data_IF_454540730393
#
_entry.id   IF_454540730393
#
_cell.length_a   1.000
_cell.length_b   1.000
_cell.length_c   1.000
_cell.angle_alpha   90.00
_cell.angle_beta   90.00
_cell.angle_gamma   90.00
#
_symmetry.space_group_name_H-M   'P 1'
#
loop_
_entity.id
_entity.type
_entity.pdbx_description
1 polymer ?
#
# COMPACT_ATOMS: atom_id res chain seq x y z
N UNK A 1 -11.65 19.05 3.94
CA UNK A 1 -10.76 19.82 4.62
C UNK A 1 -10.50 20.29 5.74
N UNK A 2 -12.10 20.93 6.04
CA UNK A 2 -11.91 21.86 7.46
C UNK A 2 -12.54 20.63 8.37
N UNK A 3 -13.67 19.41 7.98
CA UNK A 3 -13.95 18.75 9.03
C UNK A 3 -13.18 18.15 9.30
N UNK A 4 -11.66 17.42 8.96
CA UNK A 4 -10.55 16.90 9.63
C UNK A 4 -9.70 17.72 10.21
N UNK A 5 -9.32 18.81 10.04
CA UNK A 5 -8.66 19.95 11.01
C UNK A 5 -9.25 20.72 12.00
N UNK A 6 -10.80 20.15 11.74
CA UNK A 6 -11.68 20.53 12.81
C UNK A 6 -11.34 19.48 14.51
N UNK A 7 -11.46 18.08 13.35
CA UNK A 7 -11.47 16.86 14.43
C UNK A 7 -10.12 16.89 15.23
N UNK A 8 -8.90 17.04 14.15
CA UNK A 8 -7.52 17.15 14.78
C UNK A 8 -6.85 18.38 15.79
N UNK A 9 -7.69 19.77 15.44
CA UNK A 9 -7.46 20.60 16.61
C UNK A 9 -7.65 20.33 18.13
N UNK A 10 -8.54 19.07 18.00
CA UNK A 10 -8.71 18.95 20.01
C UNK A 10 -7.62 18.06 20.06
N UNK A 11 -6.65 17.71 19.79
CA UNK A 11 -5.92 16.43 19.44
C UNK A 11 -6.60 15.38 20.71
N UNK A 12 -7.56 14.47 19.84
CA UNK A 12 -8.05 13.22 20.20
C UNK A 12 -6.84 12.28 20.35
N UNK A 13 -7.21 11.58 21.22
CA UNK A 13 -6.67 9.85 21.13
C UNK A 13 -7.45 9.00 20.20
N UNK A 14 -8.64 9.51 19.65
CA UNK A 14 -9.74 8.58 18.89
C UNK A 14 -10.01 9.18 17.87
N UNK A 15 -9.90 8.72 16.55
CA UNK A 15 -11.08 9.64 15.22
C UNK A 15 -12.02 8.52 15.03
N UNK A 16 -12.82 9.02 14.95
CA UNK A 16 -14.04 8.10 13.76
C UNK A 16 -14.10 8.42 12.53
N UNK A 17 -13.95 7.97 11.73
CA UNK A 17 -14.25 8.53 10.22
C UNK A 17 -15.09 7.59 9.29
N UNK A 18 -16.01 7.86 8.99
CA UNK A 18 -17.07 7.23 8.46
C UNK A 18 -17.55 7.34 6.98
N UNK A 19 -17.02 6.82 5.71
CA UNK A 19 -16.97 6.87 4.09
C UNK A 19 -16.77 8.41 4.21
N UNK A 20 -15.53 8.87 4.55
CA UNK A 20 -14.93 10.30 5.06
C UNK A 20 -15.15 10.62 3.28
N UNK A 21 -14.36 10.19 2.66
CA UNK A 21 -13.99 10.66 0.91
C UNK A 21 -14.47 9.83 -0.17
N UNK A 22 -16.00 9.47 0.08
CA UNK A 22 -16.62 8.81 -1.16
C UNK A 22 -17.45 9.69 -2.11
N UNK A 23 -17.40 11.37 -0.90
CA UNK A 23 -18.11 12.14 -2.00
C UNK A 23 -17.53 12.83 -3.09
N UNK A 24 -15.81 12.49 -3.00
CA UNK A 24 -15.22 13.51 -3.26
C UNK A 24 -14.17 13.18 -4.31
N UNK A 25 -13.99 13.90 -5.87
CA UNK A 25 -13.33 13.26 -6.87
C UNK A 25 -12.13 12.80 -6.86
N UNK A 26 -11.92 11.90 -7.34
CA UNK A 26 -10.44 11.38 -7.36
C UNK A 26 -9.14 11.94 -7.38
N UNK A 27 -8.82 13.12 -7.59
CA UNK A 27 -7.57 14.03 -7.52
C UNK A 27 -7.76 14.19 -6.15
N UNK A 28 -9.21 15.68 -5.38
CA UNK A 28 -9.21 15.75 -3.97
C UNK A 28 -8.94 14.37 -3.39
N UNK A 29 -9.89 13.47 -3.78
CA UNK A 29 -9.34 12.27 -2.41
C UNK A 29 -7.81 11.78 -2.38
N UNK A 30 -7.34 11.71 -3.68
CA UNK A 30 -6.25 11.41 -3.18
C UNK A 30 -5.04 12.25 -2.28
N UNK A 31 -5.56 13.52 -2.61
CA UNK A 31 -4.89 15.02 -1.42
C UNK A 31 -5.00 14.70 -0.32
N UNK A 32 -6.73 14.45 0.26
CA UNK A 32 -7.53 14.61 1.63
C UNK A 32 -6.65 13.20 2.26
N UNK A 33 -6.00 11.91 1.37
CA UNK A 33 -5.65 10.77 1.81
C UNK A 33 -4.23 11.04 2.75
N UNK A 34 -3.65 11.81 1.59
CA UNK A 34 -2.04 11.87 2.03
C UNK A 34 -2.01 12.98 3.07
N UNK A 35 -3.18 13.97 3.14
CA UNK A 35 -3.47 14.58 4.33
C UNK A 35 -3.70 13.83 5.45
N UNK A 36 -3.94 13.10 5.44
CA UNK A 36 -4.51 11.83 6.42
C UNK A 36 -3.67 11.40 6.97
N UNK A 37 -2.55 10.53 6.11
CA UNK A 37 -1.41 9.51 6.61
C UNK A 37 -0.61 10.64 6.83
N UNK A 38 -0.01 11.94 6.81
CA UNK A 38 0.91 12.47 7.35
C UNK A 38 0.43 13.24 8.80
N UNK A 39 -0.50 13.37 8.65
CA UNK A 39 -0.93 13.78 10.12
C UNK A 39 -1.30 12.85 11.09
N UNK A 40 -1.49 11.51 10.54
CA UNK A 40 -1.60 10.55 11.46
C UNK A 40 -0.13 9.88 11.41
N UNK A 41 1.01 10.02 11.24
CA UNK A 41 2.53 10.33 11.06
C UNK A 41 2.60 11.02 12.05
N UNK A 42 2.50 12.11 12.40
CA UNK A 42 2.79 13.63 12.64
C UNK A 42 2.08 13.38 14.67
N UNK A 43 0.95 12.58 14.55
CA UNK A 43 0.06 12.51 16.11
C UNK A 43 0.40 11.16 16.52
N UNK A 44 -0.56 11.06 17.82
CA UNK A 44 -0.29 9.89 18.12
C UNK A 44 -1.98 8.93 18.17
N UNK A 45 -2.71 9.63 17.35
CA UNK A 45 -3.88 9.59 17.65
C UNK A 45 -4.79 8.77 16.76
N UNK A 46 -5.38 7.81 17.15
CA UNK A 46 -5.90 6.53 16.55
C UNK A 46 -6.85 7.02 15.72
N UNK A 47 -6.86 6.38 14.35
CA UNK A 47 -8.17 6.76 13.19
C UNK A 47 -8.79 5.32 13.31
N UNK A 48 -10.24 5.22 13.46
CA UNK A 48 -10.77 4.02 12.77
C UNK A 48 -11.36 4.69 11.49
N UNK A 49 -11.21 4.03 10.24
CA UNK A 49 -12.08 4.31 9.00
C UNK A 49 -12.65 3.47 8.41
N UNK A 50 -13.89 3.66 8.65
CA UNK A 50 -15.28 2.89 7.74
C UNK A 50 -14.92 3.24 6.34
N UNK A 51 -15.15 2.57 5.27
CA UNK A 51 -15.07 2.33 3.97
C UNK A 51 -14.87 0.82 3.15
N UNK A 52 -16.30 1.23 1.90
CA UNK A 52 -16.39 0.12 1.21
C UNK A 52 -15.58 0.09 0.11
N UNK A 53 -14.42 1.49 0.30
CA UNK A 53 -13.47 1.26 -1.22
C UNK A 53 -12.20 0.57 -0.50
N UNK A 54 -12.37 -0.68 -1.08
CA UNK A 54 -10.46 -1.60 -1.10
C UNK A 54 -9.41 -0.59 -1.00
N UNK A 55 -9.22 -0.11 -2.25
CA UNK A 55 -8.33 0.69 -2.26
C UNK A 55 -8.02 1.82 -1.39
N UNK A 56 -8.83 2.40 -0.68
CA UNK A 56 -8.67 3.15 0.58
C UNK A 56 -8.09 2.46 1.47
N UNK A 57 -9.02 1.52 2.31
CA UNK A 57 -8.64 0.24 3.22
C UNK A 57 -7.15 -0.07 3.28
N UNK A 58 -6.63 -0.32 2.13
CA UNK A 58 -5.63 -1.00 1.87
C UNK A 58 -4.24 0.34 1.79
N UNK A 59 -4.35 1.54 1.72
CA UNK A 59 -3.97 2.58 1.09
C UNK A 59 -3.36 3.40 2.55
N UNK A 60 -4.83 3.49 3.51
CA UNK A 60 -4.75 4.00 4.78
C UNK A 60 -4.62 3.29 5.79
N UNK A 61 -4.61 1.82 6.06
CA UNK A 61 -5.32 1.21 6.94
C UNK A 61 -3.66 0.28 7.70
N UNK A 62 -3.24 0.54 8.86
CA UNK A 62 -2.14 -0.33 9.38
C UNK A 62 -2.54 -1.99 9.35
N UNK A 63 -3.71 -1.79 9.73
CA UNK A 63 -4.73 -3.23 10.17
C UNK A 63 -6.49 -2.63 9.54
N UNK A 64 -6.70 -3.85 8.84
CA UNK A 64 -8.10 -3.80 8.26
C UNK A 64 -8.97 -4.76 8.78
N UNK A 65 -10.21 -4.56 9.26
CA UNK A 65 -10.93 -5.12 9.78
C UNK A 65 -12.36 -5.44 8.01
N UNK A 66 -12.30 -6.63 8.36
CA UNK A 66 -13.16 -6.82 6.51
C UNK A 66 -14.96 -7.63 7.37
N UNK A 67 -15.56 -6.60 7.36
CA UNK A 67 -17.01 -7.21 8.05
C UNK A 67 -17.69 -7.53 6.69
N UNK A 68 -18.66 -8.99 7.01
CA UNK A 68 -19.72 -9.01 5.96
C UNK A 68 -20.78 -9.92 6.75
N UNK A 69 -22.44 -9.27 5.98
CA UNK A 69 -23.33 -9.35 6.82
C UNK A 69 -23.55 -9.28 8.45
N UNK A 70 -22.82 -8.31 8.66
CA UNK A 70 -22.22 -8.15 10.15
C UNK A 70 -21.77 -8.99 11.31
N UNK A 71 -21.06 -9.55 10.39
CA UNK A 71 -19.95 -10.63 10.95
C UNK A 71 -17.99 -10.40 10.37
N UNK A 72 -17.51 -10.13 11.54
CA UNK A 72 -16.06 -10.73 11.41
C UNK A 72 -15.55 -11.37 10.77
N UNK A 73 -15.06 -11.28 9.28
CA UNK A 73 -14.20 -12.32 7.92
C UNK A 73 -13.39 -12.59 8.69
N UNK A 74 -12.43 -10.96 8.64
CA UNK A 74 -11.12 -11.13 9.45
C UNK A 74 -10.66 -9.98 9.61
N UNK A 75 -9.44 -9.94 10.71
CA UNK A 75 -8.34 -8.95 10.75
C UNK A 75 -6.78 -8.91 10.90
N UNK A 76 -6.19 -8.09 9.47
CA UNK A 76 -4.94 -8.45 9.53
C UNK A 76 -4.51 -6.87 8.98
N UNK A 77 -3.02 -7.11 8.75
CA UNK A 77 -2.74 -5.89 7.82
C UNK A 77 -2.82 -6.21 6.39
N UNK A 78 -2.82 -4.76 5.58
CA UNK A 78 -2.86 -5.30 4.16
C UNK A 78 -2.75 -6.13 3.50
N UNK A 79 -1.24 -6.39 3.83
CA UNK A 79 -0.37 -7.55 3.43
C UNK A 79 -1.01 -8.63 3.68
N UNK A 80 -1.29 -9.47 5.08
CA UNK A 80 -2.05 -10.38 5.48
C UNK A 80 -3.00 -10.73 4.56
N UNK A 81 -4.12 -9.61 4.60
CA UNK A 81 -5.18 -9.54 3.65
C UNK A 81 -4.99 -10.01 2.53
N UNK A 82 -3.92 -9.56 1.76
CA UNK A 82 -4.14 -9.94 0.09
C UNK A 82 -3.30 -11.38 -0.08
N UNK A 83 -2.75 -11.34 0.77
CA UNK A 83 -1.30 -12.90 0.61
C UNK A 83 -2.58 -13.98 1.38
N UNK A 84 -2.56 -13.78 2.21
CA UNK A 84 -3.68 -15.16 3.60
C UNK A 84 -4.86 -14.35 3.86
N UNK A 85 -5.75 -14.46 3.00
CA UNK A 85 -7.21 -14.51 2.91
C UNK A 85 -7.96 -15.58 3.85
N UNK A 86 -8.33 -14.84 4.94
CA UNK A 86 -9.16 -16.23 6.16
C UNK A 86 -10.34 -17.55 5.45
N UNK A 87 -10.88 -16.48 4.10
CA UNK A 87 -11.83 -17.04 3.26
C UNK A 87 -12.19 -16.89 1.70
N UNK A 88 -12.69 -17.44 1.33
CA UNK A 88 -12.86 -16.98 -0.16
C UNK A 88 -13.57 -15.67 -0.80
N UNK A 89 -14.74 -15.76 0.34
CA UNK A 89 -15.41 -13.87 0.65
C UNK A 89 -14.23 -12.95 0.40
N UNK A 90 -13.19 -12.52 1.17
CA UNK A 90 -12.13 -11.87 1.33
C UNK A 90 -11.20 -12.01 0.52
N UNK A 91 -10.73 -13.08 -0.22
CA UNK A 91 -9.84 -13.11 -1.38
C UNK A 91 -10.67 -12.64 -2.48
N UNK A 92 -12.03 -12.78 -2.93
CA UNK A 92 -12.70 -12.21 -3.93
C UNK A 92 -12.70 -10.42 -3.41
N UNK A 93 -12.98 -10.35 -2.53
CA UNK A 93 -13.79 -8.99 -2.17
C UNK A 93 -12.25 -8.00 -2.70
N UNK A 94 -11.11 -8.39 -2.22
CA UNK A 94 -9.61 -7.78 -2.66
C UNK A 94 -9.45 -8.36 -3.56
N UNK A 95 -10.19 -9.37 -4.69
CA UNK A 95 -8.77 -9.26 -5.39
C UNK A 95 -8.72 -8.53 -6.94
N UNK A 96 -9.77 -7.55 -7.12
CA UNK A 96 -9.62 -6.08 -7.25
C UNK A 96 -9.30 -4.92 -7.51
N UNK A 97 -9.01 -4.95 -5.82
CA UNK A 97 -7.59 -4.21 -5.40
C UNK A 97 -6.59 -4.46 -5.25
N UNK A 98 -6.16 -5.79 -5.67
CA UNK A 98 -4.78 -6.48 -5.53
C UNK A 98 -4.22 -5.22 -6.86
N UNK A 99 -2.93 -4.12 -6.54
CA UNK A 99 -2.17 -3.91 -7.16
C UNK A 99 -1.64 -4.40 -8.56
N UNK A 100 -2.40 -4.10 -9.73
CA UNK A 100 -1.86 -4.40 -10.90
C UNK A 100 -0.06 -4.93 -10.83
N UNK A 101 0.21 -3.79 -10.35
CA UNK A 101 1.99 -4.25 -9.52
C UNK A 101 2.12 -5.16 -8.92
N UNK A 102 2.52 -6.35 -9.19
CA UNK A 102 2.53 -7.71 -8.85
C UNK A 102 3.28 -7.41 -6.87
N UNK A 103 3.06 -8.05 -6.32
CA UNK A 103 3.44 -7.76 -4.93
C UNK A 103 5.03 -7.90 -5.02
N UNK A 104 5.68 -7.08 -3.82
CA UNK A 104 7.04 -7.77 -3.72
C UNK A 104 7.52 -8.90 -3.64
N UNK A 105 6.88 -9.51 -2.47
CA UNK A 105 6.98 -11.17 -2.84
C UNK A 105 7.30 -11.93 -3.81
N UNK A 106 6.56 -11.69 -4.94
CA UNK A 106 6.14 -12.42 -6.21
C UNK A 106 7.73 -11.89 -6.83
N UNK A 107 7.47 -10.47 -7.10
CA UNK A 107 8.94 -10.35 -7.61
C UNK A 107 10.27 -10.19 -7.04
N UNK A 108 10.20 -10.96 -5.65
CA UNK A 108 11.32 -10.99 -5.51
C UNK A 108 11.27 -12.81 -5.55
N UNK A 109 10.31 -13.40 -5.79
CA UNK A 109 10.57 -15.00 -5.95
C UNK A 109 10.89 -15.22 -7.44
N UNK A 110 10.59 -13.62 -8.42
CA UNK A 110 11.30 -13.98 -9.62
C UNK A 110 12.70 -14.41 -9.74
N UNK A 111 13.38 -14.69 -10.94
CA UNK A 111 14.60 -14.79 -11.57
C UNK A 111 14.97 -13.59 -11.57
N UNK A 112 14.51 -12.45 -11.64
CA UNK A 112 14.92 -11.36 -12.38
C UNK A 112 15.44 -10.40 -11.45
N UNK A 113 15.02 -10.35 -10.10
CA UNK A 113 15.89 -9.75 -8.77
C UNK A 113 16.93 -10.55 -8.13
N UNK A 114 17.86 -9.90 -8.04
CA UNK A 114 19.08 -10.47 -7.31
C UNK A 114 19.51 -9.62 -6.42
N UNK A 115 20.00 -10.52 -5.46
CA UNK A 115 20.59 -9.91 -3.89
C UNK A 115 21.56 -9.75 -4.40
N UNK A 116 22.06 -8.69 -3.56
CA UNK A 116 23.72 -7.37 -3.34
C UNK A 116 23.95 -7.90 -2.26
N UNK A 117 25.05 -7.48 -1.97
CA UNK A 117 25.44 -6.68 -0.67
C UNK A 117 24.93 -5.17 -0.51
N UNK A 118 24.35 -4.71 0.56
CA UNK A 118 24.47 -3.33 1.14
C UNK A 118 25.69 -2.49 0.21
N UNK A 119 24.61 -1.43 -0.24
CA UNK A 119 25.56 -0.71 -0.78
C UNK A 119 24.60 0.65 -0.51
N UNK A 120 25.88 1.91 -0.58
CA UNK A 120 24.93 3.56 -0.34
C UNK A 120 23.96 3.96 -1.42
N UNK A 121 23.59 3.35 -2.66
CA UNK A 121 22.39 3.52 -3.26
C UNK A 121 21.62 2.70 -3.20
N UNK A 122 21.17 1.89 -2.28
CA UNK A 122 20.51 1.26 -1.79
C UNK A 122 19.04 1.94 -0.99
N UNK A 123 17.75 2.50 -1.71
CA UNK A 123 16.76 3.07 -1.26
C UNK A 123 15.53 1.96 -0.48
N UNK A 124 15.22 2.25 0.66
CA UNK A 124 14.06 1.24 1.20
C UNK A 124 12.96 1.41 0.48
N UNK A 125 12.66 0.04 -0.04
CA UNK A 125 10.90 -0.04 -0.87
C UNK A 125 9.94 -0.77 0.12
N UNK A 126 9.19 -0.36 0.26
CA UNK A 126 7.49 -1.28 0.65
C UNK A 126 6.98 -1.61 -0.49
N UNK A 127 6.99 -1.71 -1.85
CA UNK A 127 5.45 -1.68 -2.90
C UNK A 127 6.41 -1.77 -4.39
N UNK A 128 6.35 -2.68 -4.89
CA UNK A 128 6.96 -2.33 -6.42
C UNK A 128 7.02 -1.03 -7.05
N UNK A 129 5.35 -0.29 -6.12
CA UNK A 129 5.42 0.86 -7.10
C UNK A 129 6.25 2.19 -6.89
N UNK A 130 6.88 2.08 -5.41
CA UNK A 130 7.79 3.02 -4.74
C UNK A 130 9.28 2.51 -5.51
N UNK A 131 9.58 1.15 -6.02
CA UNK A 131 10.51 0.63 -6.83
C UNK A 131 10.23 0.63 -8.35
N UNK A 132 9.70 1.40 -8.70
CA UNK A 132 8.99 1.63 -10.11
C UNK A 132 9.65 3.01 -10.42
N UNK A 133 9.51 3.79 -9.31
CA UNK A 133 9.89 5.35 -8.80
C UNK A 133 10.92 5.88 -8.67
N UNK A 134 11.86 4.29 -8.50
CA UNK A 134 13.33 4.82 -8.10
C UNK A 134 14.34 5.33 -9.81
N UNK A 135 15.35 6.05 -9.74
CA UNK A 135 16.21 6.22 -10.56
C UNK A 135 17.15 5.65 -10.74
N UNK A 136 17.58 5.00 -11.82
CA UNK A 136 18.65 3.52 -12.18
C UNK A 136 19.86 4.54 -12.37
N UNK A 137 20.44 3.70 -12.17
CA UNK A 137 21.94 3.59 -12.26
C UNK A 137 22.52 4.04 -13.98
N UNK A 138 23.87 4.52 -14.37
CA UNK A 138 24.52 4.31 -15.62
C UNK A 138 24.25 3.20 -16.32
N UNK A 139 24.38 2.12 -15.81
CA UNK A 139 24.29 0.61 -16.49
C UNK A 139 22.65 0.05 -16.97
N UNK A 140 21.39 0.69 -15.57
CA UNK A 140 20.17 0.58 -15.85
C UNK A 140 19.59 -0.38 -14.64
N UNK A 141 20.33 -0.31 -13.73
CA UNK A 141 20.28 -1.25 -12.35
C UNK A 141 19.70 -0.34 -11.08
N UNK A 142 18.47 -0.49 -10.62
CA UNK A 142 17.55 -0.38 -9.33
C UNK A 142 18.29 -0.91 -8.32
N UNK A 143 18.52 -0.45 -6.99
CA UNK A 143 19.15 -0.66 -5.97
C UNK A 143 18.11 -0.20 -4.90
N UNK A 144 17.78 -1.32 -4.22
CA UNK A 144 16.85 -1.13 -3.17
C UNK A 144 17.01 -1.97 -1.86
N UNK A 145 16.37 -1.80 -0.73
CA UNK A 145 15.88 -2.50 0.15
C UNK A 145 14.49 -3.08 1.27
N UNK A 146 15.28 -4.33 0.94
CA UNK A 146 13.53 -4.81 1.43
C UNK A 146 13.22 -5.51 2.70
N UNK A 147 12.88 -5.63 3.37
CA UNK A 147 12.52 -6.04 5.15
C UNK A 147 14.41 -6.61 5.29
N UNK A 148 14.94 -5.54 5.41
CA UNK A 148 16.58 -5.20 5.86
C UNK A 148 17.04 -6.20 4.74
N UNK A 149 17.06 -6.48 3.54
CA UNK A 149 17.74 -7.47 2.93
C UNK A 149 18.09 -6.17 1.50
N UNK A 150 19.25 -6.41 0.81
CA UNK A 150 19.56 -5.49 -0.36
C UNK A 150 19.34 -6.61 -1.68
N UNK A 151 18.78 -5.72 -2.50
CA UNK A 151 18.28 -6.62 -3.93
C UNK A 151 18.74 -5.47 -5.17
N UNK A 152 19.08 -5.76 -5.94
CA UNK A 152 19.42 -4.99 -7.04
C UNK A 152 18.36 -5.42 -8.56
N UNK A 153 17.73 -4.71 -9.38
CA UNK A 153 17.12 -5.65 -10.42
C UNK A 153 17.22 -4.39 -11.94
N UNK A 154 17.42 -4.64 -13.17
CA UNK A 154 17.37 -4.14 -14.24
C UNK A 154 16.19 -3.21 -14.36
N UNK A 155 16.24 -2.10 -15.23
CA UNK A 155 14.91 -1.60 -15.36
C UNK A 155 14.03 -1.94 -15.96
N UNK A 156 15.24 -2.50 -17.72
CA UNK A 156 14.17 -3.15 -18.78
C UNK A 156 13.29 -4.56 -17.63
N UNK A 157 14.05 -5.49 -16.64
CA UNK A 157 13.52 -6.70 -16.69
C UNK A 157 12.03 -6.26 -15.57
N UNK A 158 12.15 -4.96 -14.40
CA UNK A 158 10.99 -4.53 -13.78
C UNK A 158 10.10 -4.14 -15.24
N UNK A 159 10.24 -2.84 -16.07
CA UNK A 159 9.09 -2.74 -17.23
C UNK A 159 8.64 -4.16 -17.70
N UNK A 160 9.69 -5.46 -17.83
CA UNK A 160 8.79 -6.77 -18.82
C UNK A 160 7.71 -7.37 -17.29
N UNK A 161 8.20 -7.28 -16.45
CA UNK A 161 7.47 -7.58 -15.45
C UNK A 161 6.51 -7.14 -14.85
N UNK A 162 5.99 -5.60 -15.40
CA UNK A 162 4.99 -4.89 -15.06
C UNK A 162 4.36 -4.92 -16.12
N UNK A 163 4.61 -5.13 -17.18
CA UNK A 163 3.92 -4.99 -18.90
C UNK A 163 3.42 -6.62 -18.89
N UNK A 164 3.91 -7.35 -18.63
CA UNK A 164 3.89 -9.00 -18.66
C UNK A 164 2.06 -9.28 -18.21
N UNK A 165 2.00 -8.39 -16.92
CA UNK A 165 0.45 -8.65 -16.45
C UNK A 165 -0.75 -7.29 -16.91
N UNK A 166 -0.07 -6.35 -17.82
CA UNK A 166 -1.71 -5.40 -18.77
C UNK A 166 -2.22 -6.76 -19.02
N UNK A 167 -1.42 -7.69 -19.70
CA UNK A 167 -2.21 -8.36 -20.83
C UNK A 167 -3.22 -9.65 -20.46
N UNK A 168 -3.65 -9.69 -18.83
CA UNK A 168 -4.37 -10.82 -18.28
C UNK A 168 -5.87 -10.42 -17.53
#
# INVERSE_FOLDING_TARGET
>A
RVAIARSMATQPQLILMDESFSALDPVLRAQQQDLLLNLHRQSKTTVVFVTHDMQEALRLGDRIAVINDGQLQQVGSPNEILEQPANQFVADFFATARPRLGTMTALLSSKLVQKTSATDQSVAVATVAELASLTPDSAGWLYFQYQGQDFRIQTTDLLHYLGQREDR
#
